data_IF_454344512594
#
_entry.id   IF_454344512594
#
_cell.length_a   1.000
_cell.length_b   1.000
_cell.length_c   1.000
_cell.angle_alpha   90.00
_cell.angle_beta   90.00
_cell.angle_gamma   90.00
#
_symmetry.space_group_name_H-M   'P 1'
#
loop_
_entity.id
_entity.type
_entity.pdbx_description
1 polymer ?
#
# COMPACT_ATOMS: atom_id res chain seq x y z
N UNK A 1 -14.29 5.69 -4.88
CA UNK A 1 -13.00 4.71 -4.16
C UNK A 1 -11.86 5.84 -3.69
N UNK A 2 -11.25 5.98 -3.28
CA UNK A 2 -9.61 5.79 -2.89
C UNK A 2 -8.73 6.36 -4.46
N UNK A 3 -9.17 5.26 -5.32
CA UNK A 3 -8.64 5.22 -6.84
C UNK A 3 -9.13 5.91 -7.79
N UNK A 4 -10.53 6.15 -7.47
CA UNK A 4 -11.24 7.12 -8.35
C UNK A 4 -10.69 8.67 -8.13
N UNK A 5 -10.33 9.13 -6.85
CA UNK A 5 -9.39 10.01 -6.14
C UNK A 5 -8.01 10.54 -7.17
N UNK A 6 -7.42 8.99 -6.83
CA UNK A 6 -6.26 9.42 -7.32
C UNK A 6 -6.09 9.38 -8.81
N UNK A 7 -6.91 8.99 -9.71
CA UNK A 7 -7.23 9.02 -11.09
C UNK A 7 -7.08 10.76 -11.38
N UNK A 8 -8.39 10.98 -10.45
CA UNK A 8 -9.02 12.20 -10.84
C UNK A 8 -7.47 13.48 -10.66
N UNK A 9 -6.77 13.15 -9.42
CA UNK A 9 -5.80 13.84 -9.22
C UNK A 9 -4.30 13.93 -9.80
N UNK A 10 -4.30 13.04 -11.20
CA UNK A 10 -2.89 12.74 -11.61
C UNK A 10 -3.40 12.34 -12.83
N UNK A 11 -4.79 12.81 -13.69
CA UNK A 11 -5.24 12.76 -14.78
C UNK A 11 -5.05 11.61 -15.31
N UNK A 12 -5.12 10.47 -14.88
CA UNK A 12 -4.83 9.21 -14.89
C UNK A 12 -6.24 8.89 -16.21
N UNK A 13 -5.86 7.58 -16.93
CA UNK A 13 -7.01 7.33 -17.37
C UNK A 13 -7.60 6.04 -17.10
N UNK A 14 -8.37 5.11 -17.55
CA UNK A 14 -9.19 4.22 -16.63
C UNK A 14 -8.35 2.68 -17.17
N UNK A 15 -6.95 2.78 -17.23
CA UNK A 15 -6.37 1.97 -17.81
C UNK A 15 -6.01 1.39 -16.24
N UNK A 16 -5.81 -0.01 -16.07
CA UNK A 16 -5.92 -0.67 -14.53
C UNK A 16 -4.18 -0.53 -14.34
N UNK A 17 -4.11 -0.58 -13.28
CA UNK A 17 -2.40 -0.43 -12.73
C UNK A 17 -2.10 -1.70 -12.65
N UNK A 18 -1.31 -1.87 -13.40
CA UNK A 18 0.07 -3.44 -13.29
C UNK A 18 0.35 -3.26 -12.02
N UNK A 19 0.43 -4.70 -11.61
CA UNK A 19 1.33 -5.33 -10.17
C UNK A 19 3.14 -5.32 -10.92
N UNK A 20 3.77 -4.25 -10.06
CA UNK A 20 4.98 -4.68 -10.40
C UNK A 20 5.70 -5.57 -9.76
N UNK A 21 6.86 -6.43 -10.79
CA UNK A 21 7.36 -7.42 -10.56
C UNK A 21 7.49 -8.26 -9.05
N UNK A 22 7.96 -7.08 -8.00
CA UNK A 22 7.90 -7.21 -6.66
C UNK A 22 6.70 -8.18 -5.97
N UNK A 23 5.63 -7.16 -6.16
CA UNK A 23 4.59 -7.45 -5.79
C UNK A 23 3.74 -8.26 -6.45
N UNK A 24 3.73 -8.18 -7.93
CA UNK A 24 2.83 -10.03 -8.58
C UNK A 24 3.92 -11.11 -7.76
N UNK A 25 5.26 -11.23 -7.59
CA UNK A 25 6.06 -12.33 -6.61
C UNK A 25 5.40 -12.27 -5.62
N UNK A 26 5.13 -11.49 -4.45
CA UNK A 26 4.71 -11.70 -3.62
C UNK A 26 3.23 -12.31 -3.44
N UNK A 27 2.44 -11.98 -4.26
CA UNK A 27 1.36 -12.55 -4.51
C UNK A 27 1.16 -13.64 -4.91
N UNK A 28 1.94 -14.82 -5.96
CA UNK A 28 1.95 -15.56 -6.13
C UNK A 28 2.90 -16.87 -5.20
N UNK A 29 3.23 -16.35 -4.58
CA UNK A 29 4.15 -16.63 -3.42
C UNK A 29 2.59 -17.12 -2.03
N UNK A 30 2.00 -16.29 -2.18
CA UNK A 30 0.71 -15.96 -1.03
C UNK A 30 -0.25 -17.49 -1.75
N UNK A 31 -0.30 -17.45 -2.91
CA UNK A 31 -1.25 -18.49 -3.69
C UNK A 31 -0.69 -19.80 -3.32
N UNK A 32 0.76 -19.79 -3.66
CA UNK A 32 1.36 -21.01 -3.20
C UNK A 32 1.41 -21.28 -2.11
N UNK A 33 0.64 -20.54 -1.09
CA UNK A 33 1.42 -21.01 0.08
C UNK A 33 0.58 -22.34 0.96
N UNK A 34 1.24 -22.80 1.63
CA UNK A 34 -0.16 -23.87 2.47
C UNK A 34 -0.92 -22.99 3.20
N UNK A 35 -2.16 -23.44 4.38
CA UNK A 35 -2.90 -23.35 4.97
C UNK A 35 -2.27 -22.51 6.40
N UNK A 36 -1.37 -23.85 6.53
CA UNK A 36 -0.25 -23.31 8.29
C UNK A 36 0.65 -22.12 7.59
N UNK A 37 1.44 -22.43 6.79
CA UNK A 37 1.98 -20.78 5.95
C UNK A 37 1.67 -19.59 5.40
N UNK A 38 -0.23 -19.74 5.30
CA UNK A 38 0.01 -18.10 4.58
C UNK A 38 -0.44 -16.86 5.67
N UNK A 39 -1.08 -17.98 6.92
CA UNK A 39 -1.39 -16.10 7.52
C UNK A 39 -0.12 -15.63 8.30
N UNK A 40 1.36 -16.03 8.58
CA UNK A 40 2.27 -15.66 8.85
C UNK A 40 3.16 -14.94 7.65
N UNK A 41 2.99 -15.18 6.71
CA UNK A 41 3.53 -14.81 5.02
C UNK A 41 2.92 -13.37 5.04
N UNK A 42 1.63 -13.77 5.04
CA UNK A 42 0.78 -12.76 4.48
C UNK A 42 0.88 -11.48 5.62
N UNK A 43 0.83 -11.46 6.77
CA UNK A 43 1.57 -10.73 7.96
C UNK A 43 2.73 -9.94 7.44
N UNK A 44 3.75 -10.82 7.24
CA UNK A 44 4.94 -10.46 6.97
C UNK A 44 5.08 -9.64 5.49
N UNK A 45 4.30 -9.97 4.79
CA UNK A 45 4.60 -9.21 3.76
C UNK A 45 2.97 -8.09 3.24
N UNK A 46 1.97 -7.94 4.10
CA UNK A 46 1.32 -6.63 4.76
C UNK A 46 2.12 -5.86 5.71
N UNK A 47 3.47 -6.60 6.27
CA UNK A 47 3.84 -5.05 7.00
C UNK A 47 4.86 -4.33 6.35
N UNK A 48 5.56 -5.39 5.19
CA UNK A 48 6.11 -4.63 4.05
C UNK A 48 5.83 -3.64 3.36
N UNK A 49 4.55 -4.06 3.06
CA UNK A 49 3.77 -3.00 1.90
C UNK A 49 3.23 -1.82 2.61
N UNK A 50 2.90 -2.25 4.04
CA UNK A 50 1.96 -0.84 4.97
C UNK A 50 3.16 -0.02 5.08
N UNK A 51 4.95 -0.23 5.54
CA UNK A 51 5.38 0.78 5.16
C UNK A 51 5.54 1.39 4.17
N UNK A 52 5.82 0.63 2.89
CA UNK A 52 6.19 1.49 1.76
C UNK A 52 5.88 2.30 1.38
N UNK A 53 4.25 1.92 1.72
CA UNK A 53 2.92 3.11 1.36
C UNK A 53 2.94 4.13 2.19
N UNK A 54 3.28 3.87 3.62
CA UNK A 54 3.23 5.30 4.38
C UNK A 54 4.31 6.20 3.92
N UNK A 55 5.47 5.13 3.56
CA UNK A 55 6.98 6.04 3.61
C UNK A 55 6.64 6.75 1.45
N UNK A 56 6.35 5.82 0.69
CA UNK A 56 5.54 6.78 -0.86
C UNK A 56 4.82 7.88 -0.36
N UNK A 57 3.77 8.17 -0.08
CA UNK A 57 2.37 8.85 0.88
C UNK A 57 3.19 10.27 1.33
N UNK A 58 3.96 9.76 2.38
CA UNK A 58 4.89 10.71 3.39
C UNK A 58 5.63 11.77 2.33
N UNK A 59 6.62 10.92 1.58
CA UNK A 59 7.68 11.60 0.66
C UNK A 59 6.39 12.35 -0.39
N UNK A 60 5.76 12.40 -1.06
CA UNK A 60 5.07 12.77 -2.01
C UNK A 60 4.39 13.75 -1.66
N UNK A 61 3.80 14.01 -0.25
CA UNK A 61 3.25 14.68 0.37
C UNK A 61 3.87 16.37 0.77
N UNK A 62 5.19 15.52 1.04
CA UNK A 62 6.29 16.37 1.61
C UNK A 62 7.19 17.39 0.07
N UNK A 63 7.45 16.60 -0.96
CA UNK A 63 8.41 16.82 -1.60
C UNK A 63 7.58 16.71 -3.19
N UNK A 64 6.90 15.98 -3.58
CA UNK A 64 6.01 15.76 -5.09
C UNK A 64 5.98 17.14 -5.81
N UNK A 65 5.83 17.10 -6.62
CA UNK A 65 5.76 18.18 -8.09
C UNK A 65 4.58 18.12 -8.22
N UNK A 66 3.50 17.50 -8.41
CA UNK A 66 1.46 17.80 -8.26
C UNK A 66 1.24 18.17 -7.17
N UNK A 67 0.47 19.54 -7.46
CA UNK A 67 0.17 20.26 -6.19
C UNK A 67 -1.39 19.14 -5.55
N UNK A 68 -2.08 18.63 -7.14
CA UNK A 68 -3.26 17.72 -6.55
C UNK A 68 -2.58 16.46 -5.87
N UNK A 69 -1.50 15.73 -6.48
CA UNK A 69 -0.75 14.40 -6.07
C UNK A 69 -0.88 14.45 -4.84
N UNK A 70 0.03 15.62 -4.45
CA UNK A 70 0.43 15.80 -3.17
C UNK A 70 -0.96 16.31 -2.17
N UNK A 71 -1.68 16.55 -2.62
CA UNK A 71 -3.09 16.95 -1.59
C UNK A 71 -3.63 15.43 -1.44
N UNK A 72 -3.78 14.73 -2.51
CA UNK A 72 -4.44 13.62 -2.35
C UNK A 72 -3.49 12.43 -1.18
N UNK A 73 -2.23 12.62 -1.60
CA UNK A 73 -1.16 11.94 -0.49
C UNK A 73 -1.56 12.32 0.79
N UNK A 74 -1.19 13.41 1.45
CA UNK A 74 -1.57 14.01 1.95
C UNK A 74 -3.12 13.82 2.63
N UNK A 75 -3.84 14.02 2.55
CA UNK A 75 -5.19 13.17 2.79
C UNK A 75 -5.13 11.85 2.81
N UNK A 76 -4.64 10.94 2.11
CA UNK A 76 -4.75 9.54 2.49
C UNK A 76 -3.66 9.05 3.34
N UNK A 77 -2.73 9.67 4.06
CA UNK A 77 -1.62 9.22 4.95
C UNK A 77 -2.33 8.93 5.96
N UNK A 78 -3.18 9.48 7.01
CA UNK A 78 -3.56 9.03 8.24
C UNK A 78 -3.95 7.80 8.15
N UNK A 79 -4.55 7.24 7.08
CA UNK A 79 -5.08 6.26 6.59
C UNK A 79 -4.52 5.17 7.02
N UNK A 80 -3.30 5.15 6.17
CA UNK A 80 -2.29 4.07 5.69
C UNK A 80 -1.40 4.02 7.44
N UNK A 81 -1.26 5.23 8.06
CA UNK A 81 -0.71 5.00 9.34
C UNK A 81 -1.50 4.40 9.94
N UNK A 82 -2.70 4.72 10.23
CA UNK A 82 -3.52 3.83 10.95
C UNK A 82 -3.41 2.00 10.19
N UNK A 83 -3.69 1.89 9.38
CA UNK A 83 -3.51 0.41 8.70
C UNK A 83 -2.14 -0.34 9.11
N UNK A 84 -0.86 0.34 9.03
CA UNK A 84 0.41 -0.05 9.31
C UNK A 84 0.36 -0.10 11.13
N UNK A 85 -0.25 0.52 11.95
CA UNK A 85 -0.83 0.19 12.94
C UNK A 85 -1.16 -1.02 13.77
N UNK A 86 -2.35 -1.19 12.80
CA UNK A 86 -3.15 -3.04 12.29
C UNK A 86 -1.88 -3.97 12.22
N UNK A 87 -1.21 -3.70 11.11
CA UNK A 87 -0.42 -4.64 10.95
C UNK A 87 0.67 -5.03 11.58
N UNK A 88 1.16 -3.98 12.44
CA UNK A 88 2.16 -4.35 13.42
C UNK A 88 1.64 -4.88 14.88
N UNK A 89 -0.24 -4.30 15.24
CA UNK A 89 -0.77 -5.29 16.30
C UNK A 89 -0.95 -6.65 15.88
N UNK A 90 -0.74 -7.33 14.81
CA UNK A 90 -1.27 -8.47 14.04
C UNK A 90 0.30 -8.94 14.31
N UNK A 91 1.59 -8.79 14.21
CA UNK A 91 2.60 -9.22 14.12
C UNK A 91 3.18 -9.52 15.74
N UNK A 92 2.50 -8.27 16.30
CA UNK A 92 2.61 -8.49 17.86
C UNK A 92 1.95 -9.38 18.69
N UNK A 93 1.18 -9.83 18.20
CA UNK A 93 -0.03 -10.39 18.67
C UNK A 93 0.36 -12.29 18.46
N UNK A 94 1.40 -12.20 17.25
CA UNK A 94 1.48 -13.33 16.90
C UNK A 94 3.05 -14.39 16.88
#
# INVERSE_FOLDING_TARGET
>A
MVADELKKAAKLDDTPPKLSPKHAAMLDLLKGASEQDFQPLYIEMQTTAHMEAVTLFATYAKGGDDEAVKAFAANTLPKLEMHKMHVMHLVAAH
#
